data_IF_721206994167
#
_entry.id   IF_721206994167
#
_cell.length_a   1.000
_cell.length_b   1.000
_cell.length_c   1.000
_cell.angle_alpha   90.00
_cell.angle_beta   90.00
_cell.angle_gamma   90.00
#
_symmetry.space_group_name_H-M   'P 1'
#
loop_
_entity.id
_entity.type
_entity.pdbx_description
1 polymer ?
#
# COMPACT_ATOMS: atom_id res chain seq x y z
N UNK A 1 -5.75 3.20 35.42
CA UNK A 1 -5.22 1.87 35.20
C UNK A 1 -5.03 1.75 33.71
N UNK A 2 -6.22 0.99 32.99
CA UNK A 2 -6.05 1.20 31.61
C UNK A 2 -6.00 2.76 30.86
N UNK A 3 -6.37 3.87 31.61
CA UNK A 3 -6.67 5.33 31.26
C UNK A 3 -5.15 5.48 31.03
N UNK A 4 -4.85 5.25 31.97
CA UNK A 4 -3.62 5.37 32.76
C UNK A 4 -2.08 5.09 31.78
N UNK A 5 -2.26 3.79 31.66
CA UNK A 5 -1.51 2.81 30.60
C UNK A 5 -1.37 3.56 28.94
N UNK A 6 -2.36 3.90 28.59
CA UNK A 6 -2.54 4.54 27.29
C UNK A 6 -1.85 6.04 27.18
N UNK A 7 -2.13 6.75 28.11
CA UNK A 7 -1.54 7.94 28.40
C UNK A 7 -0.07 7.78 28.42
N UNK A 8 0.68 7.20 29.24
CA UNK A 8 1.99 6.68 29.44
C UNK A 8 2.38 6.06 28.07
N UNK A 9 1.94 5.25 27.18
CA UNK A 9 2.29 4.96 25.79
C UNK A 9 2.40 6.09 25.35
N UNK A 10 1.76 7.03 25.12
CA UNK A 10 1.69 8.60 24.34
C UNK A 10 2.93 9.08 24.60
N UNK A 11 3.94 8.85 26.03
CA UNK A 11 4.79 9.99 25.99
C UNK A 11 6.38 9.26 25.95
N UNK A 12 6.27 7.44 25.32
CA UNK A 12 7.18 6.36 25.38
C UNK A 12 7.87 7.05 23.98
N UNK A 13 7.00 7.44 23.16
CA UNK A 13 7.55 7.64 21.83
C UNK A 13 7.35 9.18 21.61
N UNK A 14 8.47 9.99 20.44
CA UNK A 14 8.14 10.81 19.71
C UNK A 14 7.32 10.83 18.99
N UNK A 15 5.97 12.30 19.36
CA UNK A 15 5.39 12.59 18.41
C UNK A 15 5.80 12.69 16.88
N UNK A 16 4.80 11.52 16.06
CA UNK A 16 5.23 11.55 14.50
C UNK A 16 4.76 13.22 13.98
N UNK A 17 5.62 13.69 13.18
CA UNK A 17 5.79 15.01 12.48
C UNK A 17 4.71 14.65 11.05
N UNK A 18 5.01 13.41 10.54
CA UNK A 18 4.18 13.54 9.41
C UNK A 18 4.58 11.70 9.31
N UNK A 19 3.50 11.13 8.28
CA UNK A 19 3.66 9.73 7.80
C UNK A 19 3.04 9.76 5.82
N UNK A 20 3.96 8.79 5.46
CA UNK A 20 3.87 8.85 3.71
C UNK A 20 3.17 7.35 3.88
N UNK A 21 2.07 7.11 3.46
CA UNK A 21 1.18 5.88 2.90
C UNK A 21 1.31 6.30 1.39
N UNK A 22 1.96 5.05 0.82
CA UNK A 22 2.32 4.59 -0.39
C UNK A 22 1.76 3.61 -0.83
N UNK A 23 0.85 3.32 -1.79
CA UNK A 23 0.17 2.20 -2.08
C UNK A 23 -0.44 1.55 -1.21
N UNK A 24 -0.97 2.35 -0.14
CA UNK A 24 -2.02 1.68 0.45
C UNK A 24 -3.03 1.01 0.33
N UNK A 25 -3.28 -0.15 1.21
CA UNK A 25 -5.03 -0.53 1.09
C UNK A 25 -5.53 0.40 1.73
N UNK A 26 -6.88 1.00 1.13
CA UNK A 26 -8.10 1.30 1.87
C UNK A 26 -8.61 1.48 2.85
N UNK A 27 -8.69 2.28 4.06
CA UNK A 27 -9.34 2.42 5.46
C UNK A 27 -10.39 1.15 5.48
N UNK A 28 -11.61 1.32 4.37
CA UNK A 28 -12.70 0.00 4.17
C UNK A 28 -11.61 -1.64 4.47
N UNK A 29 -10.56 -1.54 3.71
CA UNK A 29 -10.27 -2.99 3.44
C UNK A 29 -10.11 -3.32 1.86
N UNK A 30 -9.84 -4.41 1.72
CA UNK A 30 -9.69 -4.57 0.13
C UNK A 30 -11.27 -5.07 -0.50
N UNK A 31 -12.04 -5.32 0.51
CA UNK A 31 -13.68 -5.57 0.16
C UNK A 31 -14.25 -5.25 -1.28
N UNK A 32 -14.22 -3.78 -0.96
CA UNK A 32 -14.51 -2.78 -1.97
C UNK A 32 -13.75 -2.95 -3.67
N UNK A 33 -12.48 -3.17 -3.25
CA UNK A 33 -11.59 -2.97 -4.27
C UNK A 33 -11.83 -4.89 -5.20
N UNK A 34 -12.01 -5.92 -4.48
CA UNK A 34 -12.13 -6.85 -5.01
C UNK A 34 -13.52 -6.79 -5.84
N UNK A 35 -14.65 -6.37 -5.65
CA UNK A 35 -15.89 -6.33 -6.22
C UNK A 35 -15.72 -5.50 -7.01
N UNK A 36 -14.86 -3.80 -7.06
CA UNK A 36 -14.95 -3.37 -8.38
C UNK A 36 -13.87 -4.24 -9.61
N UNK A 37 -13.14 -5.17 -8.73
CA UNK A 37 -12.14 -5.79 -9.97
C UNK A 37 -13.20 -6.72 -10.66
N UNK A 38 -13.83 -7.63 -9.96
CA UNK A 38 -14.67 -8.43 -10.37
C UNK A 38 -15.83 -8.14 -11.70
N UNK A 39 -16.26 -6.98 -10.91
CA UNK A 39 -17.10 -6.02 -12.12
C UNK A 39 -17.22 -5.39 -13.16
N UNK A 40 -16.13 -4.74 -13.05
CA UNK A 40 -15.31 -3.84 -13.89
C UNK A 40 -14.16 -4.83 -14.76
N UNK A 41 -13.37 -5.21 -14.19
CA UNK A 41 -12.46 -5.99 -14.98
C UNK A 41 -12.50 -7.56 -14.19
N UNK A 42 -13.00 -8.53 -14.70
CA UNK A 42 -12.73 -10.03 -14.13
C UNK A 42 -11.62 -11.16 -14.29
N UNK A 43 -10.74 -10.55 -15.68
CA UNK A 43 -9.64 -11.02 -15.63
C UNK A 43 -8.57 -10.69 -14.57
N UNK A 44 -8.38 -9.10 -14.40
CA UNK A 44 -7.83 -8.64 -13.64
C UNK A 44 -7.79 -9.14 -11.97
N UNK A 45 -9.27 -9.45 -11.51
CA UNK A 45 -9.79 -10.05 -10.37
C UNK A 45 -9.10 -11.43 -10.25
N UNK A 46 -9.39 -11.83 -11.02
CA UNK A 46 -8.72 -13.71 -10.85
C UNK A 46 -7.39 -13.86 -10.71
N UNK A 47 -6.52 -12.60 -11.79
CA UNK A 47 -5.04 -12.33 -11.73
C UNK A 47 -4.82 -12.37 -10.73
N UNK A 48 -5.23 -11.03 -9.56
CA UNK A 48 -4.66 -10.40 -8.36
C UNK A 48 -5.13 -12.06 -7.26
N UNK A 49 -6.40 -12.41 -7.28
CA UNK A 49 -6.93 -13.12 -6.33
C UNK A 49 -6.14 -14.55 -6.56
N UNK A 50 -5.87 -14.68 -7.74
CA UNK A 50 -4.47 -16.07 -7.84
C UNK A 50 -3.14 -15.69 -7.24
N UNK A 51 -2.73 -14.54 -7.49
CA UNK A 51 -1.49 -13.83 -7.21
C UNK A 51 -1.24 -13.84 -5.81
N UNK A 52 -2.27 -13.13 -4.96
CA UNK A 52 -2.04 -13.14 -3.77
C UNK A 52 -2.52 -14.21 -3.16
N UNK A 53 -3.90 -14.68 -3.47
CA UNK A 53 -4.46 -15.30 -2.21
C UNK A 53 -3.91 -16.54 -2.36
N UNK A 54 -3.59 -16.95 -3.72
CA UNK A 54 -3.09 -18.70 -4.02
C UNK A 54 -1.44 -18.48 -4.24
N UNK A 55 -1.04 -17.11 -3.38
CA UNK A 55 0.58 -17.31 -3.73
C UNK A 55 1.58 -17.22 -4.88
N UNK A 56 0.78 -17.52 -5.83
CA UNK A 56 1.20 -17.52 -7.29
C UNK A 56 2.19 -16.35 -7.53
N UNK A 57 2.46 -15.19 -7.25
CA UNK A 57 3.21 -14.60 -7.35
C UNK A 57 4.72 -15.11 -7.03
N UNK A 58 4.68 -16.36 -6.02
CA UNK A 58 5.88 -16.52 -5.88
C UNK A 58 6.12 -17.89 -6.89
N UNK A 59 5.50 -18.47 -7.47
CA UNK A 59 5.92 -19.57 -8.05
C UNK A 59 5.81 -18.89 -9.69
N UNK A 60 5.57 -17.76 -10.29
CA UNK A 60 5.24 -17.34 -11.66
C UNK A 60 6.32 -16.07 -11.46
N UNK A 61 7.04 -15.75 -12.09
CA UNK A 61 7.80 -14.46 -12.58
C UNK A 61 6.62 -13.93 -13.24
N UNK A 62 6.07 -13.99 -14.64
CA UNK A 62 5.44 -12.71 -14.97
C UNK A 62 4.27 -12.73 -14.22
N UNK A 63 3.40 -12.78 -13.20
CA UNK A 63 2.71 -12.72 -12.03
C UNK A 63 3.01 -12.23 -11.09
N UNK A 64 4.49 -12.12 -10.62
CA UNK A 64 4.75 -11.40 -9.49
C UNK A 64 5.46 -10.06 -10.43
N UNK A 65 5.44 -9.73 -11.17
CA UNK A 65 6.20 -8.40 -12.53
C UNK A 65 4.56 -8.13 -12.13
N UNK A 66 3.34 -8.43 -13.00
CA UNK A 66 2.46 -8.05 -13.13
C UNK A 66 1.47 -7.73 -11.97
N UNK A 67 2.03 -7.91 -10.74
CA UNK A 67 1.32 -7.45 -9.10
C UNK A 67 1.88 -6.73 -8.68
N UNK A 68 3.40 -6.28 -8.53
CA UNK A 68 3.97 -5.23 -7.74
C UNK A 68 5.17 -4.44 -8.38
N UNK A 69 5.40 -4.98 -10.00
CA UNK A 69 6.42 -4.09 -10.81
C UNK A 69 5.84 -3.45 -11.87
N UNK A 70 6.46 -2.64 -12.51
CA UNK A 70 6.29 -1.83 -14.08
C UNK A 70 6.70 -3.30 -14.78
N UNK A 71 5.79 -3.20 -15.84
CA UNK A 71 5.96 -3.92 -16.95
C UNK A 71 7.21 -4.09 -17.57
N UNK A 72 8.11 -3.04 -17.64
CA UNK A 72 9.84 -2.55 -17.72
C UNK A 72 10.65 -3.34 -17.39
N UNK A 73 10.59 -3.73 -16.05
CA UNK A 73 11.21 -4.31 -14.67
C UNK A 73 11.76 -5.40 -15.40
N UNK A 74 13.41 -5.19 -15.23
CA UNK A 74 14.51 -6.20 -15.50
C UNK A 74 14.19 -8.05 -14.90
N UNK A 75 13.89 -8.56 -15.80
CA UNK A 75 13.52 -10.40 -14.80
C UNK A 75 14.77 -10.44 -13.73
N UNK A 76 15.71 -10.71 -14.34
CA UNK A 76 16.70 -10.71 -12.95
C UNK A 76 16.63 -9.53 -11.63
N UNK A 77 15.95 -8.60 -11.79
CA UNK A 77 16.07 -7.83 -10.38
C UNK A 77 13.96 -8.48 -9.89
N UNK A 78 13.06 -8.83 -10.81
CA UNK A 78 11.74 -9.47 -10.66
C UNK A 78 12.04 -10.60 -9.61
N UNK A 79 13.35 -11.20 -10.31
CA UNK A 79 13.32 -13.15 -9.71
C UNK A 79 13.95 -12.60 -8.14
N UNK A 80 15.17 -11.60 -8.45
CA UNK A 80 15.41 -11.33 -7.09
C UNK A 80 14.36 -10.77 -5.98
N UNK A 81 13.38 -10.16 -6.51
CA UNK A 81 12.81 -9.25 -5.37
C UNK A 81 11.78 -10.68 -5.02
N UNK A 82 11.50 -11.19 -5.92
CA UNK A 82 10.25 -12.45 -5.59
C UNK A 82 11.14 -13.63 -4.57
N UNK A 83 12.22 -13.82 -4.70
CA UNK A 83 12.71 -14.70 -4.16
C UNK A 83 12.57 -13.98 -2.83
N UNK A 84 12.99 -12.60 -2.32
CA UNK A 84 13.04 -12.24 -1.10
C UNK A 84 11.38 -11.86 -0.21
N UNK A 85 10.46 -12.01 -1.66
CA UNK A 85 9.33 -11.79 -0.94
C UNK A 85 8.65 -13.31 -0.51
N UNK A 86 9.47 -14.20 -1.02
CA UNK A 86 9.20 -15.86 -0.76
C UNK A 86 9.29 -16.05 0.61
N UNK A 87 10.55 -15.23 0.79
CA UNK A 87 11.42 -15.74 2.30
C UNK A 87 10.33 -15.01 3.31
N UNK A 88 10.06 -13.28 3.26
CA UNK A 88 9.07 -12.98 4.13
C UNK A 88 7.46 -13.12 4.27
N UNK A 89 7.21 -13.52 3.43
CA UNK A 89 5.87 -14.33 3.17
C UNK A 89 5.08 -15.95 4.10
N UNK A 90 6.48 -15.87 4.90
CA UNK A 90 5.88 -17.87 5.60
C UNK A 90 4.34 -17.24 6.32
N UNK A 91 4.18 -16.14 6.82
CA UNK A 91 2.83 -15.99 7.71
C UNK A 91 1.61 -16.22 6.12
N UNK A 92 0.55 -16.05 5.81
CA UNK A 92 -0.35 -16.18 4.74
C UNK A 92 -0.97 -14.21 4.67
N UNK A 93 -0.28 -13.71 3.71
CA UNK A 93 -0.51 -12.62 3.27
C UNK A 93 -2.08 -11.97 4.33
N UNK A 94 -3.12 -13.46 4.11
CA UNK A 94 -4.36 -13.06 4.17
C UNK A 94 -4.87 -13.52 5.46
N UNK A 95 -4.48 -13.79 6.35
CA UNK A 95 -5.85 -13.97 7.76
C UNK A 95 -6.74 -13.07 8.07
N UNK A 96 -7.40 -12.99 6.48
CA UNK A 96 -8.45 -11.45 6.26
C UNK A 96 -9.47 -11.60 7.42
N UNK A 97 -9.39 -12.68 8.11
CA UNK A 97 -10.49 -13.06 9.82
C UNK A 97 -9.76 -11.45 10.70
N UNK A 98 -8.52 -11.73 11.19
CA UNK A 98 -8.06 -11.05 11.73
C UNK A 98 -7.61 -9.49 11.17
N UNK A 99 -7.32 -9.25 10.15
CA UNK A 99 -7.47 -7.93 9.40
C UNK A 99 -9.13 -7.35 9.62
N UNK A 100 -10.22 -8.34 8.47
CA UNK A 100 -11.28 -7.57 8.50
C UNK A 100 -11.91 -7.07 10.21
N UNK A 101 -11.52 -7.87 11.46
CA UNK A 101 -12.06 -7.75 12.68
C UNK A 101 -11.30 -6.61 12.81
N UNK A 102 -10.21 -6.11 12.51
CA UNK A 102 -10.02 -4.78 12.77
C UNK A 102 -10.23 -3.11 11.67
N UNK A 103 -11.10 -3.77 10.83
CA UNK A 103 -11.83 -2.74 9.82
C UNK A 103 -12.89 -2.19 10.56
N UNK A 104 -13.33 -0.86 10.50
CA UNK A 104 -12.79 0.13 9.36
C UNK A 104 -11.61 0.96 10.67
N UNK A 105 -10.77 0.92 9.99
CA UNK A 105 -9.36 1.69 10.64
C UNK A 105 -10.00 3.02 11.72
N UNK A 106 -10.03 3.37 12.71
CA UNK A 106 -10.79 4.32 13.64
C UNK A 106 -10.29 5.61 12.85
N UNK A 107 -10.53 6.53 12.50
CA UNK A 107 -10.27 8.24 12.02
C UNK A 107 -9.21 8.53 13.21
N UNK A 108 -7.80 9.12 13.22
CA UNK A 108 -7.29 9.46 13.96
C UNK A 108 -7.62 10.81 14.32
N UNK A 109 -8.58 11.21 15.29
CA UNK A 109 -8.84 12.46 15.86
C UNK A 109 -8.21 12.67 16.41
N UNK A 110 -7.29 14.02 15.85
CA UNK A 110 -6.53 15.40 16.66
C UNK A 110 -4.84 14.51 16.73
N UNK A 111 -4.43 14.00 15.53
CA UNK A 111 -3.06 14.19 15.62
C UNK A 111 -2.40 15.39 14.39
N UNK A 112 -1.12 15.91 15.31
CA UNK A 112 -0.48 16.70 14.58
C UNK A 112 0.78 16.44 13.44
N UNK A 113 0.14 15.36 12.93
CA UNK A 113 1.01 14.30 12.12
C UNK A 113 0.26 15.24 10.33
N UNK A 114 1.03 15.27 9.97
CA UNK A 114 1.29 15.47 8.25
C UNK A 114 0.92 14.25 7.26
N UNK A 115 -0.13 14.02 6.96
CA UNK A 115 0.07 13.23 6.23
C UNK A 115 0.15 12.95 4.58
N UNK A 116 0.81 12.56 3.98
CA UNK A 116 1.27 12.13 2.40
C UNK A 116 0.61 10.96 2.01
N UNK A 117 -0.57 10.93 1.10
CA UNK A 117 -1.12 10.03 0.69
C UNK A 117 -0.45 9.61 -0.91
N UNK A 118 0.44 8.40 -1.27
CA UNK A 118 0.72 8.39 -2.64
C UNK A 118 0.17 7.25 -3.68
N UNK A 119 0.31 7.28 -4.27
CA UNK A 119 -0.27 5.82 -5.21
C UNK A 119 0.38 5.70 -6.50
N UNK A 120 0.48 4.61 -7.39
CA UNK A 120 0.77 4.77 -8.31
C UNK A 120 -0.77 4.33 -9.49
N UNK A 121 -0.36 4.73 -10.83
CA UNK A 121 -1.27 4.51 -11.75
C UNK A 121 -1.36 3.01 -12.38
N UNK A 122 -0.12 2.45 -12.54
CA UNK A 122 0.40 1.25 -12.72
C UNK A 122 0.01 0.16 -11.70
N UNK A 123 -0.75 0.80 -10.20
CA UNK A 123 -0.78 -0.21 -9.73
C UNK A 123 -2.04 -1.50 -9.53
N UNK A 124 -1.15 -2.48 -9.52
CA UNK A 124 -2.42 -3.86 -10.08
C UNK A 124 -3.26 -4.23 -8.74
N UNK A 125 -3.10 -3.92 -7.64
CA UNK A 125 -3.50 -4.09 -6.39
C UNK A 125 -4.46 -3.02 -5.82
N UNK A 126 -3.94 -1.45 -6.11
CA UNK A 126 -5.19 -0.13 -5.53
C UNK A 126 -5.22 0.15 -6.63
N UNK A 127 -6.60 0.49 -6.80
CA UNK A 127 -7.27 0.86 -7.64
C UNK A 127 -7.04 2.16 -7.54
N UNK A 128 -7.53 3.24 -8.66
CA UNK A 128 -7.55 4.80 -7.99
C UNK A 128 -8.61 5.66 -7.39
N UNK A 129 -9.75 3.86 -6.79
CA UNK A 129 -10.88 4.73 -5.90
C UNK A 129 -10.36 4.99 -4.74
N UNK A 130 -9.88 3.29 -4.16
CA UNK A 130 -8.91 2.80 -3.14
C UNK A 130 -8.26 3.96 -2.76
N UNK A 131 -7.07 4.78 -3.30
CA UNK A 131 -6.49 5.88 -3.61
C UNK A 131 -7.22 6.98 -2.56
N UNK A 132 -8.17 7.37 -3.93
CA UNK A 132 -9.42 8.56 -3.52
C UNK A 132 -10.34 8.15 -1.98
N UNK A 133 -10.55 6.72 -1.72
CA UNK A 133 -10.96 6.89 -0.51
C UNK A 133 -9.92 6.93 1.02
N UNK A 134 -8.81 6.37 0.80
CA UNK A 134 -7.28 6.59 1.62
C UNK A 134 -7.08 8.20 1.88
N UNK A 135 -7.34 8.85 0.53
CA UNK A 135 -7.21 10.40 0.58
C UNK A 135 -8.41 10.96 1.68
N UNK A 136 -9.45 10.85 1.13
CA UNK A 136 -10.58 11.35 1.50
C UNK A 136 -10.75 10.95 3.31
N UNK A 137 -10.02 9.91 3.43
CA UNK A 137 -9.86 9.40 5.10
C UNK A 137 -9.02 10.04 5.88
N UNK A 138 -8.21 10.63 5.28
CA UNK A 138 -7.12 11.84 5.83
C UNK A 138 -6.91 13.10 5.52
N UNK A 139 -7.94 13.11 4.91
CA UNK A 139 -8.36 14.51 4.36
C UNK A 139 -7.40 15.20 3.89
N UNK A 140 -7.02 14.90 3.23
CA UNK A 140 -5.44 15.02 1.92
C UNK A 140 -5.90 14.66 0.33
N UNK A 141 -5.89 15.99 -0.62
CA UNK A 141 -5.75 15.18 -2.34
C UNK A 141 -4.65 14.26 -2.24
N UNK A 142 -5.08 13.21 -2.34
CA UNK A 142 -3.56 12.09 -2.91
C UNK A 142 -2.78 12.40 -4.17
N UNK A 143 -1.85 11.88 -4.14
CA UNK A 143 -0.94 12.04 -5.54
C UNK A 143 -1.12 10.52 -6.41
N UNK A 144 -1.29 10.40 -6.94
CA UNK A 144 -0.72 9.05 -8.31
C UNK A 144 0.15 9.69 -9.19
N UNK A 145 1.06 8.78 -9.34
CA UNK A 145 2.39 8.62 -9.91
C UNK A 145 2.00 7.67 -11.73
N UNK A 146 2.51 8.18 -12.32
CA UNK A 146 2.18 7.48 -13.98
C UNK A 146 3.59 6.58 -14.24
N UNK A 147 3.31 5.19 -14.43
CA UNK A 147 5.01 4.41 -14.84
C UNK A 147 5.68 4.31 -13.75
N UNK A 148 5.11 4.02 -12.39
CA UNK A 148 5.37 3.31 -11.41
C UNK A 148 4.24 2.25 -11.06
N UNK A 149 4.47 0.76 -10.75
CA UNK A 149 3.58 -0.05 -9.95
C UNK A 149 3.59 -0.18 -8.86
N UNK A 150 2.84 -1.18 -8.37
CA UNK A 150 2.04 -1.06 -7.18
C UNK A 150 3.76 -1.18 -5.85
N UNK A 151 4.70 -1.70 -5.84
CA UNK A 151 6.13 -1.89 -5.62
C UNK A 151 7.11 -0.63 -5.54
N UNK A 152 6.58 0.26 -5.44
CA UNK A 152 7.10 1.57 -6.04
C UNK A 152 8.75 1.64 -5.30
N UNK A 153 9.20 1.44 -3.73
CA UNK A 153 10.34 1.63 -3.52
C UNK A 153 11.06 0.40 -4.11
N UNK A 154 10.45 -0.22 -4.79
CA UNK A 154 11.47 -1.20 -5.41
C UNK A 154 11.72 -1.34 -6.76
N UNK A 155 10.38 -0.54 -7.31
CA UNK A 155 10.42 -0.67 -8.91
C UNK A 155 11.61 0.27 -9.42
N UNK A 156 11.39 -0.20 -11.06
CA UNK A 156 12.32 0.25 -11.86
C UNK A 156 12.69 2.15 -12.01
N UNK A 157 11.04 2.31 -11.50
CA UNK A 157 11.13 4.21 -11.15
C UNK A 157 11.00 4.32 -9.67
N UNK A 158 11.54 3.80 -9.26
CA UNK A 158 11.29 3.97 -7.88
C UNK A 158 11.87 5.98 -7.94
N UNK A 159 12.38 6.37 -8.54
CA UNK A 159 13.05 7.84 -8.24
C UNK A 159 11.33 8.47 -8.10
N UNK A 160 10.99 8.33 -9.23
CA UNK A 160 9.60 9.34 -9.51
C UNK A 160 9.20 9.26 -7.61
N UNK A 161 8.52 8.21 -6.90
CA UNK A 161 7.92 7.81 -5.61
C UNK A 161 8.93 8.80 -4.56
N UNK A 162 10.28 9.02 -4.68
CA UNK A 162 11.12 9.49 -3.75
C UNK A 162 10.90 10.39 -4.17
N UNK A 163 11.23 11.05 -5.30
CA UNK A 163 11.30 12.86 -5.27
C UNK A 163 10.19 13.42 -4.88
N UNK A 164 8.98 12.83 -4.97
CA UNK A 164 7.35 13.29 -4.49
C UNK A 164 7.81 13.21 -2.72
N UNK A 165 8.06 12.26 -2.24
CA UNK A 165 7.85 12.23 -0.50
C UNK A 165 9.16 13.17 -0.31
N UNK A 166 10.31 13.74 -0.91
CA UNK A 166 11.53 14.61 -0.58
C UNK A 166 11.00 15.93 -0.82
N UNK A 167 10.10 16.09 -1.66
CA UNK A 167 9.93 17.22 -1.95
C UNK A 167 8.56 17.51 -1.14
N UNK A 168 7.62 16.55 -0.59
CA UNK A 168 7.00 17.00 0.65
C UNK A 168 7.07 16.89 2.15
N UNK A 169 8.53 16.07 2.54
CA UNK A 169 9.54 16.26 3.62
C UNK A 169 9.88 17.83 3.62
N UNK A 170 10.79 18.35 2.44
CA UNK A 170 10.93 19.71 2.52
C UNK A 170 10.01 20.59 2.63
N UNK A 171 8.80 20.15 2.49
CA UNK A 171 7.73 21.72 3.10
C UNK A 171 7.46 21.41 4.33
N UNK A 172 7.09 19.80 4.98
CA UNK A 172 7.23 19.96 6.49
C UNK A 172 7.91 20.83 7.35
N UNK A 173 9.22 21.03 6.69
CA UNK A 173 10.41 21.79 7.83
C UNK A 173 10.32 23.18 7.30
N UNK A 174 9.52 23.89 7.57
CA UNK A 174 9.10 25.44 7.61
C UNK A 174 8.27 25.63 8.53
#
# INVERSE_FOLDING_TARGET
>A
MLIEMFLEMQNLYPKLTGAALICSVPPSGNSGLVWRYLFSKPIAAFKVTRSLAAKAFQTSLSLCRETFFSATMEDNLVLRYQELMKESSRVPLFDLRKLNESLPVPKMTACSTEILVLGAKDDFIVDAEGLNETGRFYNVTPICIEGVAHDMMLDCSWGEGANVILSWLNGLNR
#
